data_IF_135213060690
#
_entry.id   IF_135213060690
#
_cell.length_a   1.000
_cell.length_b   1.000
_cell.length_c   1.000
_cell.angle_alpha   90.00
_cell.angle_beta   90.00
_cell.angle_gamma   90.00
#
_symmetry.space_group_name_H-M   'P 1'
#
loop_
_entity.id
_entity.type
_entity.pdbx_description
1 polymer ?
#
# COMPACT_ATOMS: atom_id res chain seq x y z
N UNK A 1 7.09 36.00 -20.00
CA UNK A 1 5.46 35.61 -19.49
C UNK A 1 5.77 33.96 -19.80
N UNK A 2 5.40 33.35 -18.59
CA UNK A 2 5.18 32.09 -18.55
C UNK A 2 5.47 31.39 -17.21
N UNK A 3 5.48 32.14 -15.78
CA UNK A 3 6.06 31.46 -14.60
C UNK A 3 5.26 30.23 -14.51
N UNK A 4 6.23 29.12 -14.44
CA UNK A 4 5.34 27.64 -14.19
C UNK A 4 5.64 27.70 -12.79
N UNK A 5 4.72 28.22 -11.74
CA UNK A 5 4.82 28.09 -10.63
C UNK A 5 5.18 26.57 -10.33
N UNK A 6 6.13 26.23 -9.77
CA UNK A 6 6.33 24.83 -8.89
C UNK A 6 5.43 24.69 -7.70
N UNK A 7 4.25 24.01 -8.05
CA UNK A 7 2.92 23.51 -7.33
C UNK A 7 4.23 22.17 -6.72
N UNK A 8 4.73 22.79 -5.47
CA UNK A 8 5.37 21.57 -4.73
C UNK A 8 4.41 20.48 -3.82
N UNK A 9 3.45 19.61 -4.50
CA UNK A 9 3.03 18.49 -3.31
C UNK A 9 3.82 17.96 -2.74
N UNK A 10 4.15 18.91 -1.34
CA UNK A 10 3.78 18.26 0.00
C UNK A 10 2.88 16.98 0.44
N UNK A 11 3.04 15.87 0.52
CA UNK A 11 2.38 15.00 0.63
C UNK A 11 2.22 14.86 2.26
N UNK A 12 0.94 15.61 2.55
CA UNK A 12 0.60 15.67 3.63
C UNK A 12 -0.37 13.98 4.11
N UNK A 13 0.48 13.22 5.30
CA UNK A 13 0.28 12.71 5.69
C UNK A 13 -0.80 12.34 6.45
N UNK A 14 -1.29 12.90 6.73
CA UNK A 14 -2.91 13.08 7.74
C UNK A 14 -4.03 13.99 6.62
N UNK A 15 -4.47 13.40 5.92
CA UNK A 15 -5.62 13.40 5.38
C UNK A 15 -6.67 12.27 5.52
N UNK A 16 -7.00 12.02 7.09
CA UNK A 16 -8.34 11.75 7.25
C UNK A 16 -9.04 12.13 6.10
N UNK A 17 -9.81 11.29 5.53
CA UNK A 17 -11.28 11.99 5.06
C UNK A 17 -12.11 12.66 5.64
N UNK A 18 -12.33 14.06 5.93
CA UNK A 18 -13.13 14.54 6.53
C UNK A 18 -14.35 14.42 5.65
N UNK A 19 -15.75 14.21 6.14
CA UNK A 19 -16.78 14.09 5.41
C UNK A 19 -17.52 15.57 5.10
N UNK A 20 -18.05 15.42 3.71
CA UNK A 20 -18.34 16.92 3.20
C UNK A 20 -19.55 17.64 4.22
N UNK A 21 -18.54 18.99 4.74
CA UNK A 21 -19.26 19.76 5.72
C UNK A 21 -21.03 20.33 5.05
N UNK A 22 -22.02 19.47 5.23
CA UNK A 22 -23.22 19.98 4.74
C UNK A 22 -23.32 20.77 5.55
N UNK A 23 -23.05 22.55 5.78
CA UNK A 23 -23.46 23.25 6.35
C UNK A 23 -25.54 23.56 6.90
N UNK A 24 -25.51 22.95 8.09
CA UNK A 24 -26.82 22.30 8.12
C UNK A 24 -27.13 23.97 8.74
N UNK A 25 -27.86 24.86 8.25
CA UNK A 25 -28.74 26.06 8.68
C UNK A 25 -29.41 25.26 9.91
N UNK A 26 -29.30 27.16 10.78
CA UNK A 26 -30.03 26.61 12.04
C UNK A 26 -31.47 26.38 12.62
N UNK A 27 -31.93 25.55 13.40
CA UNK A 27 -33.08 24.61 14.06
C UNK A 27 -33.92 23.58 13.35
N UNK A 28 -33.26 22.14 13.68
CA UNK A 28 -34.35 21.75 14.58
C UNK A 28 -33.79 20.27 14.64
N UNK A 29 -33.87 19.80 15.72
CA UNK A 29 -33.81 18.46 16.40
C UNK A 29 -33.30 17.57 15.93
N UNK A 30 -31.72 17.19 15.92
CA UNK A 30 -31.38 15.82 15.61
C UNK A 30 -31.82 14.86 16.61
N UNK A 31 -32.42 13.71 16.04
CA UNK A 31 -32.99 13.11 16.81
C UNK A 31 -31.56 12.54 17.32
N UNK A 32 -31.31 12.08 18.24
CA UNK A 32 -30.68 10.70 19.27
C UNK A 32 -30.26 9.31 18.19
N UNK A 33 -31.46 9.15 18.00
CA UNK A 33 -31.47 7.97 17.05
C UNK A 33 -30.63 7.82 15.72
N UNK A 34 -29.84 9.04 15.37
CA UNK A 34 -29.23 9.44 14.32
C UNK A 34 -27.79 8.64 14.10
N UNK A 35 -27.21 8.83 15.50
CA UNK A 35 -25.92 8.46 15.88
C UNK A 35 -25.69 6.86 15.38
N UNK A 36 -26.93 6.26 15.87
CA UNK A 36 -26.94 4.09 15.55
C UNK A 36 -26.82 3.95 14.13
N UNK A 37 -27.58 4.69 13.32
CA UNK A 37 -27.36 4.64 11.80
C UNK A 37 -26.33 5.05 10.80
N UNK A 38 -25.92 5.87 11.47
CA UNK A 38 -24.62 6.65 10.74
C UNK A 38 -23.57 5.30 10.58
N UNK A 39 -23.21 4.71 11.80
CA UNK A 39 -22.32 4.04 11.97
C UNK A 39 -22.48 2.60 11.72
N UNK A 40 -23.67 1.98 11.38
CA UNK A 40 -23.85 0.86 10.57
C UNK A 40 -23.89 0.50 8.68
N UNK A 41 -24.27 1.57 8.30
CA UNK A 41 -24.80 2.27 6.78
C UNK A 41 -23.47 2.10 6.37
N UNK A 42 -22.01 2.76 6.42
CA UNK A 42 -21.27 2.99 5.44
C UNK A 42 -20.54 1.53 5.51
N UNK A 43 -20.53 0.84 6.78
CA UNK A 43 -19.36 -0.47 6.86
C UNK A 43 -20.06 -1.29 5.55
N UNK A 44 -21.54 -1.81 6.11
CA UNK A 44 -21.97 -2.10 4.92
C UNK A 44 -22.27 -2.49 3.27
N UNK A 45 -22.38 -1.18 3.42
CA UNK A 45 -21.88 -0.22 1.46
C UNK A 45 -20.61 -0.92 1.35
N UNK A 46 -19.69 -0.44 2.26
CA UNK A 46 -17.86 -0.99 1.84
C UNK A 46 -17.84 -2.69 2.12
N UNK A 47 -18.60 -3.33 2.50
CA UNK A 47 -18.72 -4.88 2.44
C UNK A 47 -19.38 -4.90 1.12
N UNK A 48 -20.75 -4.44 0.56
CA UNK A 48 -21.13 -4.71 -0.36
C UNK A 48 -20.32 -4.84 -2.04
N UNK A 49 -19.70 -3.26 -1.76
CA UNK A 49 -18.83 -2.54 -2.57
C UNK A 49 -17.77 -3.67 -3.24
N UNK A 50 -17.13 -4.46 -1.97
CA UNK A 50 -16.01 -5.09 -1.26
C UNK A 50 -16.71 -6.48 -2.20
N UNK A 51 -17.30 -7.13 -1.81
CA UNK A 51 -17.91 -8.06 -2.01
C UNK A 51 -18.22 -8.67 -4.10
N UNK A 52 -19.11 -7.30 -4.59
CA UNK A 52 -19.29 -7.05 -5.92
C UNK A 52 -17.74 -7.28 -6.53
N UNK A 53 -16.95 -6.47 -6.20
CA UNK A 53 -15.36 -6.59 -6.72
C UNK A 53 -14.87 -7.94 -6.93
N UNK A 54 -15.03 -8.72 -5.61
CA UNK A 54 -14.37 -10.20 -5.36
C UNK A 54 -14.97 -11.29 -6.27
N UNK A 55 -16.59 -10.83 -6.37
CA UNK A 55 -17.29 -11.80 -7.26
C UNK A 55 -16.90 -11.65 -8.98
N UNK A 56 -16.74 -10.16 -9.03
CA UNK A 56 -16.28 -9.61 -10.85
C UNK A 56 -15.27 -10.23 -10.78
N UNK A 57 -14.08 -10.88 -10.03
CA UNK A 57 -12.56 -10.89 -9.86
C UNK A 57 -11.85 -10.06 -10.26
N UNK A 58 -12.48 -8.79 -9.95
CA UNK A 58 -11.39 -7.57 -10.07
C UNK A 58 -10.70 -7.83 -8.92
N UNK A 59 -10.70 -8.31 -7.82
CA UNK A 59 -9.55 -8.33 -6.76
C UNK A 59 -9.91 -9.60 -6.27
N UNK A 60 -8.64 -9.94 -5.43
CA UNK A 60 -8.69 -11.77 -4.64
C UNK A 60 -8.80 -11.01 -2.92
N UNK A 61 -9.55 -11.28 -2.60
CA UNK A 61 -9.95 -10.96 -0.96
C UNK A 61 -10.79 -11.92 -0.07
N UNK A 62 -10.19 -11.64 1.51
CA UNK A 62 -11.62 -12.45 2.21
C UNK A 62 -11.95 -11.62 2.92
N UNK A 63 -13.03 -11.50 3.42
CA UNK A 63 -13.17 -10.49 4.77
C UNK A 63 -13.66 -11.67 5.66
N UNK A 64 -12.90 -11.23 6.96
CA UNK A 64 -13.28 -11.59 8.22
C UNK A 64 -14.32 -10.77 8.73
N UNK A 65 -15.60 -10.83 9.02
CA UNK A 65 -16.73 -10.19 9.76
C UNK A 65 -16.52 -10.10 10.59
N UNK A 66 -16.33 -11.02 11.61
CA UNK A 66 -16.48 -10.84 13.03
C UNK A 66 -15.09 -10.49 13.63
N UNK A 67 -14.02 -10.66 13.25
CA UNK A 67 -12.37 -9.07 13.37
C UNK A 67 -12.48 -8.29 12.44
N UNK A 68 -13.43 -7.86 11.44
CA UNK A 68 -13.25 -6.83 10.95
C UNK A 68 -12.17 -6.55 10.11
N UNK A 69 -11.73 -7.77 9.46
CA UNK A 69 -10.31 -7.43 8.76
C UNK A 69 -10.55 -8.27 7.39
N UNK A 70 -10.08 -7.28 6.20
CA UNK A 70 -9.74 -7.72 4.99
C UNK A 70 -8.31 -8.67 4.70
N UNK A 71 -8.56 -9.70 4.11
CA UNK A 71 -7.07 -10.06 3.70
C UNK A 71 -6.89 -9.94 2.07
N UNK A 72 -6.08 -9.26 1.65
CA UNK A 72 -5.97 -9.10 -0.06
C UNK A 72 -4.78 -10.01 -0.67
N UNK A 73 -4.43 -11.19 0.24
CA UNK A 73 -3.22 -11.73 0.18
C UNK A 73 -3.95 -13.16 -0.17
N UNK A 74 -3.41 -13.60 -1.42
CA UNK A 74 -4.02 -15.26 -1.61
C UNK A 74 -3.55 -16.15 -0.77
N UNK A 75 -4.15 -16.99 -0.55
CA UNK A 75 -3.42 -18.56 0.18
C UNK A 75 -2.13 -19.38 0.00
N UNK A 76 -1.31 -18.91 0.00
CA UNK A 76 0.57 -19.06 -0.08
C UNK A 76 0.04 -20.41 -0.15
N UNK A 77 0.48 -20.98 -1.03
CA UNK A 77 0.65 -22.54 -0.54
C UNK A 77 1.77 -22.41 0.06
N UNK A 78 2.17 -23.60 0.80
CA UNK A 78 3.68 -23.84 1.58
C UNK A 78 4.67 -23.98 0.41
N UNK A 79 4.86 -24.44 -0.41
CA UNK A 79 5.25 -24.78 -1.80
C UNK A 79 5.80 -23.29 -2.55
N UNK A 80 4.71 -22.27 -2.64
CA UNK A 80 4.69 -20.98 -3.12
C UNK A 80 5.88 -19.98 -1.85
N UNK A 81 5.38 -20.25 -0.94
CA UNK A 81 6.86 -19.60 0.33
C UNK A 81 7.80 -20.16 0.00
N UNK A 82 8.14 -21.79 -0.12
CA UNK A 82 9.48 -22.36 0.22
C UNK A 82 10.29 -21.71 -1.65
N UNK A 83 9.43 -21.40 -2.83
CA UNK A 83 9.98 -21.05 -3.97
C UNK A 83 10.04 -19.58 -4.06
N UNK A 84 9.63 -19.10 -2.92
CA UNK A 84 9.85 -17.30 -3.13
C UNK A 84 11.55 -17.75 -2.02
N UNK A 85 11.25 -17.79 -1.25
CA UNK A 85 12.88 -18.53 -0.30
C UNK A 85 13.60 -19.03 -0.96
N UNK A 86 13.66 -19.59 -1.92
CA UNK A 86 14.94 -19.95 -2.88
C UNK A 86 15.01 -18.83 -3.62
N UNK A 87 13.64 -18.39 -4.69
CA UNK A 87 14.37 -16.93 -5.20
C UNK A 87 15.17 -15.82 -4.42
N UNK A 88 14.54 -15.63 -3.32
CA UNK A 88 15.62 -14.63 -2.78
C UNK A 88 16.71 -14.79 -2.21
N UNK A 89 17.25 -16.45 -2.16
CA UNK A 89 18.40 -16.59 -1.80
C UNK A 89 19.69 -16.50 -3.00
N UNK A 90 18.88 -17.07 -4.32
CA UNK A 90 19.25 -16.84 -5.72
C UNK A 90 20.13 -15.23 -5.46
N UNK A 91 18.72 -14.47 -5.37
CA UNK A 91 19.20 -13.02 -5.82
C UNK A 91 20.24 -12.49 -4.73
N UNK A 92 20.40 -13.21 -3.51
CA UNK A 92 20.92 -12.59 -2.89
C UNK A 92 22.61 -12.67 -3.25
N UNK A 93 23.12 -14.44 -3.53
CA UNK A 93 24.17 -14.70 -4.13
C UNK A 93 24.51 -13.85 -5.17
N UNK A 94 23.19 -13.57 -6.10
CA UNK A 94 24.07 -12.62 -7.28
C UNK A 94 24.23 -11.53 -6.78
N UNK A 95 23.75 -10.75 -6.07
CA UNK A 95 24.40 -9.67 -5.38
C UNK A 95 25.60 -9.55 -4.85
N UNK A 96 25.88 -10.69 -4.08
CA UNK A 96 27.35 -10.68 -3.29
C UNK A 96 28.20 -10.92 -4.04
N UNK A 97 28.15 -11.77 -5.74
CA UNK A 97 28.69 -11.99 -6.67
C UNK A 97 29.67 -10.35 -7.23
N UNK A 98 28.69 -9.63 -7.39
CA UNK A 98 28.34 -8.50 -7.62
C UNK A 98 29.74 -7.70 -7.59
N UNK A 99 29.17 -7.85 -6.21
CA UNK A 99 29.65 -7.05 -5.11
C UNK A 99 30.94 -7.08 -5.27
N UNK A 100 31.45 -8.50 -4.86
CA UNK A 100 32.93 -8.55 -5.47
C UNK A 100 33.34 -8.83 -6.28
N UNK A 101 32.77 -8.67 -7.44
CA UNK A 101 33.43 -8.38 -8.90
C UNK A 101 33.67 -6.60 -9.27
N UNK A 102 32.81 -5.99 -8.64
CA UNK A 102 33.19 -4.59 -8.66
C UNK A 102 34.29 -4.33 -7.49
N UNK A 103 34.33 -4.62 -6.54
CA UNK A 103 35.46 -4.17 -5.33
C UNK A 103 36.38 -4.86 -6.26
N UNK A 104 36.74 -5.68 -6.74
CA UNK A 104 37.97 -6.41 -7.77
C UNK A 104 38.38 -5.31 -8.91
N UNK A 105 37.34 -5.04 -9.64
CA UNK A 105 37.59 -4.07 -10.88
C UNK A 105 37.99 -2.62 -10.30
N UNK A 106 37.63 -2.11 -9.10
CA UNK A 106 37.73 -0.98 -8.07
C UNK A 106 39.41 -0.95 -7.58
N UNK A 107 39.65 -2.15 -6.89
CA UNK A 107 40.67 -2.47 -6.42
C UNK A 107 41.72 -2.50 -7.65
N UNK A 108 41.59 -2.92 -9.28
CA UNK A 108 42.40 -2.94 -10.09
C UNK A 108 42.70 -1.25 -10.65
N UNK A 109 41.65 -1.04 -10.90
CA UNK A 109 41.86 0.95 -11.19
C UNK A 109 42.88 1.30 -10.31
N UNK A 110 42.44 1.68 -8.96
CA UNK A 110 43.16 2.27 -8.08
C UNK A 110 44.53 1.65 -7.78
N UNK A 111 44.85 0.45 -7.97
CA UNK A 111 46.32 -0.20 -8.20
C UNK A 111 46.95 0.67 -9.24
N UNK A 112 46.18 0.62 -10.72
CA UNK A 112 46.62 1.10 -11.53
C UNK A 112 47.12 2.39 -11.75
N UNK A 113 46.29 3.15 -10.90
CA UNK A 113 46.48 4.83 -10.62
C UNK A 113 47.53 5.29 -9.86
N UNK A 114 47.70 4.22 -8.80
CA UNK A 114 49.12 4.53 -7.82
C UNK A 114 50.02 4.09 -8.85
N UNK A 115 50.11 3.02 -9.43
CA UNK A 115 51.71 2.64 -10.37
C UNK A 115 51.76 3.94 -11.59
N UNK A 116 51.37 5.04 -11.23
CA UNK A 116 51.28 6.22 -11.86
C UNK A 116 52.39 7.24 -11.36
#
# INVERSE_FOLDING_TARGET
>A
MNDCHKSRLIIDSKRRLRAPQIEMGEGSLFPDSASHWFSSSAVQEAEKHLSDMVVSKSLVAKIDRPMGVVCFQTAKDSNDILNSWSMNLEKLLDLVEKSCHQIHKETMVHKAALKV
#
